data_IF_641416068083
#
_entry.id   IF_641416068083
#
_cell.length_a   1.000
_cell.length_b   1.000
_cell.length_c   1.000
_cell.angle_alpha   90.00
_cell.angle_beta   90.00
_cell.angle_gamma   90.00
#
_symmetry.space_group_name_H-M   'P 1'
#
loop_
_entity.id
_entity.type
_entity.pdbx_description
1 polymer ?
#
# COMPACT_ATOMS: atom_id res chain seq x y z
N UNK A 1 8.96 5.64 -8.15
CA UNK A 1 8.21 7.14 -8.77
C UNK A 1 7.72 7.00 -9.99
N UNK A 2 6.70 7.74 -10.38
CA UNK A 2 5.70 8.23 -11.58
C UNK A 2 6.74 8.32 -12.32
N UNK A 3 6.21 8.49 -13.73
CA UNK A 3 7.17 9.52 -15.10
C UNK A 3 7.36 11.06 -14.81
N UNK A 4 8.50 11.27 -14.50
CA UNK A 4 8.73 12.66 -14.61
C UNK A 4 7.98 13.55 -15.61
N UNK A 5 7.84 14.62 -14.61
CA UNK A 5 6.71 15.75 -16.02
C UNK A 5 8.06 16.17 -17.25
N UNK A 6 7.84 16.52 -18.23
CA UNK A 6 8.77 16.79 -19.55
C UNK A 6 8.33 18.21 -19.06
N UNK A 7 9.58 19.42 -19.40
CA UNK A 7 9.35 20.82 -19.12
C UNK A 7 9.25 20.79 -17.61
N UNK A 8 9.18 22.44 -16.85
CA UNK A 8 8.83 22.64 -16.06
C UNK A 8 8.25 21.79 -14.79
N UNK A 9 8.50 21.97 -13.42
CA UNK A 9 7.56 21.55 -12.10
C UNK A 9 6.61 22.15 -11.66
N UNK A 10 5.75 21.68 -11.16
CA UNK A 10 4.44 22.16 -10.84
C UNK A 10 4.90 22.71 -9.31
N UNK A 11 4.19 24.14 -9.25
CA UNK A 11 5.27 24.70 -8.36
C UNK A 11 6.49 25.68 -8.35
N UNK A 12 6.77 25.55 -9.46
CA UNK A 12 8.66 25.95 -9.28
C UNK A 12 9.46 25.55 -9.36
N UNK A 13 9.92 24.15 -8.34
CA UNK A 13 10.84 23.26 -7.96
C UNK A 13 10.45 22.37 -7.92
N UNK A 14 11.45 21.57 -7.78
CA UNK A 14 11.46 19.45 -7.42
C UNK A 14 11.08 19.01 -6.04
N UNK A 15 11.04 19.78 -4.75
CA UNK A 15 10.98 20.08 -3.68
C UNK A 15 8.90 20.55 -3.69
N UNK A 16 8.87 21.56 -3.62
CA UNK A 16 7.57 22.01 -4.15
C UNK A 16 6.30 21.30 -4.96
N UNK A 17 6.92 20.48 -5.86
CA UNK A 17 6.18 19.52 -6.50
C UNK A 17 5.88 18.40 -5.80
N UNK A 18 7.28 17.67 -5.12
CA UNK A 18 6.63 16.60 -4.32
C UNK A 18 5.44 16.83 -2.69
N UNK A 19 6.14 18.20 -2.14
CA UNK A 19 5.09 18.54 -1.51
C UNK A 19 3.54 18.73 -1.77
N UNK A 20 3.43 19.44 -2.74
CA UNK A 20 2.11 19.81 -3.35
C UNK A 20 0.85 18.09 -4.05
N UNK A 21 2.21 17.24 -4.89
CA UNK A 21 1.79 16.45 -4.60
C UNK A 21 1.04 15.11 -4.05
N UNK A 22 1.99 15.35 -2.62
CA UNK A 22 1.22 14.71 -1.06
C UNK A 22 -0.09 15.13 -0.68
N UNK A 23 -0.25 17.07 -0.75
CA UNK A 23 -0.73 17.29 -0.08
C UNK A 23 -2.82 16.89 -0.79
N UNK A 24 -1.99 16.93 -2.54
CA UNK A 24 -3.36 16.73 -3.05
C UNK A 24 -3.49 15.46 -3.15
N UNK A 25 -2.95 14.42 -2.69
CA UNK A 25 -3.27 12.79 -2.25
C UNK A 25 -4.12 12.72 -0.98
N UNK A 26 -3.43 13.16 -0.23
CA UNK A 26 -4.06 13.36 1.14
C UNK A 26 -5.83 13.75 1.41
N UNK A 27 -6.13 14.90 0.77
CA UNK A 27 -7.48 15.64 1.18
C UNK A 27 -8.15 15.02 -0.31
N UNK A 28 -7.94 14.08 -1.23
CA UNK A 28 -8.11 13.33 -2.60
C UNK A 28 -8.52 11.87 -1.63
N UNK A 29 -7.44 11.23 -1.09
CA UNK A 29 -8.28 9.97 0.26
C UNK A 29 -9.37 10.13 1.23
N UNK A 30 -9.06 11.53 1.93
CA UNK A 30 -9.88 11.95 2.78
C UNK A 30 -11.25 12.24 2.29
N UNK A 31 -11.43 13.29 1.26
CA UNK A 31 -12.41 13.63 0.72
C UNK A 31 -13.39 12.46 -0.44
N UNK A 32 -12.50 11.72 -0.75
CA UNK A 32 -12.75 10.72 -2.14
C UNK A 32 -13.22 11.83 -3.44
N UNK A 33 -13.03 12.86 -3.71
CA UNK A 33 -13.14 13.61 -4.59
C UNK A 33 -12.43 15.81 -4.51
N UNK A 34 -12.19 15.76 -5.00
CA UNK A 34 -11.39 17.37 -5.28
C UNK A 34 -11.04 18.25 -6.29
N UNK A 35 -11.54 19.16 -6.20
CA UNK A 35 -11.71 20.10 -7.62
C UNK A 35 -10.04 21.04 -7.24
N UNK A 36 -9.43 20.89 -8.87
CA UNK A 36 -8.36 21.64 -9.17
C UNK A 36 -8.04 21.79 -10.37
N UNK A 37 -6.59 22.21 -10.95
CA UNK A 37 -5.84 22.47 -12.14
C UNK A 37 -6.27 21.02 -13.32
N UNK A 38 -6.83 21.36 -14.12
CA UNK A 38 -6.08 20.03 -15.10
C UNK A 38 -4.93 19.40 -15.21
N UNK A 39 -3.49 20.69 -15.30
CA UNK A 39 -2.31 19.69 -15.19
C UNK A 39 -1.92 19.70 -13.13
N UNK A 40 -2.90 19.41 -11.97
CA UNK A 40 -2.33 19.15 -11.38
C UNK A 40 -3.26 17.99 -11.01
N UNK A 41 -4.75 17.41 -11.72
CA UNK A 41 -5.28 16.73 -11.95
C UNK A 41 -4.35 15.31 -12.35
N UNK A 42 -4.09 15.79 -13.39
CA UNK A 42 -3.15 14.91 -14.50
C UNK A 42 -1.75 14.38 -14.14
N UNK A 43 -1.12 15.48 -13.13
CA UNK A 43 -0.20 14.69 -12.49
C UNK A 43 -0.54 14.20 -11.35
N UNK A 44 -1.31 13.97 -10.58
CA UNK A 44 -1.70 13.40 -9.46
C UNK A 44 -1.63 12.10 -9.71
N UNK A 45 -3.01 11.46 -10.65
CA UNK A 45 -3.24 10.18 -11.23
C UNK A 45 -1.93 9.32 -10.72
N UNK A 46 -1.16 9.01 -11.45
CA UNK A 46 0.29 8.34 -11.35
C UNK A 46 0.67 8.05 -10.51
N UNK A 47 0.60 9.22 -9.07
CA UNK A 47 1.11 8.91 -8.13
C UNK A 47 0.09 8.47 -6.83
N UNK A 48 -1.22 8.99 -7.36
CA UNK A 48 -2.86 8.53 -6.19
C UNK A 48 -3.18 7.32 -6.66
N UNK A 49 -2.67 6.90 -7.95
CA UNK A 49 -2.81 5.22 -8.38
C UNK A 49 -1.49 4.05 -7.98
N UNK A 50 -0.76 4.53 -7.98
CA UNK A 50 0.56 3.61 -6.83
C UNK A 50 -0.19 3.42 -5.85
N UNK A 51 -0.25 4.35 -4.69
CA UNK A 51 -0.57 4.60 -3.16
C UNK A 51 -1.51 3.85 -3.19
N UNK A 52 -2.73 3.81 -3.89
CA UNK A 52 -3.81 2.37 -4.24
C UNK A 52 -3.43 1.01 -4.17
N UNK A 53 -2.27 0.96 -5.18
CA UNK A 53 -1.74 -0.13 -5.76
C UNK A 53 -0.73 -0.63 -4.33
N UNK A 54 -0.28 0.11 -3.44
CA UNK A 54 0.17 -0.74 -2.21
C UNK A 54 -0.78 -0.67 -0.80
N UNK A 55 -1.72 0.11 -0.58
CA UNK A 55 -2.65 -0.30 -0.15
C UNK A 55 -3.58 -1.26 -0.26
N UNK A 56 -4.00 -1.72 -1.79
CA UNK A 56 -4.01 -3.15 -2.29
C UNK A 56 -3.30 -3.99 -1.65
N UNK A 57 -1.85 -3.81 -1.16
CA UNK A 57 -1.22 -5.17 -0.97
C UNK A 57 -1.24 -5.37 0.96
N UNK A 58 -1.57 -4.75 1.56
CA UNK A 58 -1.87 -4.50 2.96
C UNK A 58 -0.87 -4.72 4.03
N UNK A 59 0.48 -4.84 3.32
CA UNK A 59 1.64 -5.44 4.35
C UNK A 59 2.65 -4.12 4.84
N UNK A 60 2.78 -4.69 6.27
CA UNK A 60 3.96 -3.40 6.95
C UNK A 60 4.75 -2.52 6.00
N UNK A 61 5.75 -3.36 5.04
CA UNK A 61 6.67 -2.42 4.15
C UNK A 61 5.79 -1.67 3.13
N UNK A 62 4.68 -1.83 3.13
CA UNK A 62 3.78 -1.08 1.72
C UNK A 62 3.21 0.30 2.81
N UNK A 63 2.98 -0.39 4.16
CA UNK A 63 2.56 0.84 5.03
C UNK A 63 3.80 1.63 5.26
N UNK A 64 5.25 1.40 5.54
CA UNK A 64 5.89 1.98 6.11
C UNK A 64 6.78 3.21 4.50
N UNK A 65 6.10 2.20 3.18
CA UNK A 65 6.58 3.21 1.89
C UNK A 65 4.95 4.18 1.53
N UNK A 66 4.36 3.94 2.18
CA UNK A 66 3.38 4.90 1.92
C UNK A 66 3.46 6.32 3.28
N UNK A 67 3.68 6.13 3.80
CA UNK A 67 4.84 6.76 5.23
C UNK A 67 5.96 7.98 4.77
N UNK A 68 6.25 7.18 4.09
CA UNK A 68 7.59 8.44 3.29
C UNK A 68 7.42 9.32 2.12
N UNK A 69 5.81 9.37 2.30
CA UNK A 69 4.84 10.34 1.01
C UNK A 69 3.74 10.82 1.32
N UNK A 70 2.80 10.17 2.33
CA UNK A 70 1.98 11.15 3.09
C UNK A 70 2.21 10.87 4.24
N UNK A 71 2.19 12.24 5.09
CA UNK A 71 2.91 12.09 6.51
C UNK A 71 1.69 11.88 7.64
N UNK A 72 0.38 11.79 7.06
CA UNK A 72 -0.79 12.11 8.30
C UNK A 72 -0.66 10.29 8.31
N UNK A 73 -1.60 10.14 9.26
CA UNK A 73 -1.58 8.63 10.14
C UNK A 73 -2.84 8.06 9.76
N UNK A 74 -3.99 9.12 10.14
CA UNK A 74 -5.34 8.69 10.10
C UNK A 74 -5.82 8.62 8.62
N UNK A 75 -5.26 9.66 6.98
CA UNK A 75 -5.26 9.33 5.93
C UNK A 75 -4.74 7.64 5.55
N UNK A 76 -3.83 7.67 6.08
CA UNK A 76 -3.12 6.32 5.65
C UNK A 76 -3.61 5.49 6.57
N UNK A 77 -4.69 4.94 7.96
CA UNK A 77 -5.33 4.52 8.14
C UNK A 77 -6.64 4.29 7.41
N UNK A 78 -7.40 5.06 6.94
CA UNK A 78 -8.45 4.94 5.94
C UNK A 78 -7.99 4.41 4.09
N UNK A 79 -6.77 4.86 3.97
CA UNK A 79 -6.31 3.78 2.49
C UNK A 79 -5.94 2.64 2.77
N UNK A 80 -5.68 1.85 3.90
CA UNK A 80 -5.62 0.98 4.01
C UNK A 80 -6.21 0.04 4.52
N UNK A 81 -7.50 0.60 5.16
CA UNK A 81 -8.89 0.11 6.07
C UNK A 81 -9.65 -0.04 5.07
N UNK A 82 -10.39 0.99 4.52
CA UNK A 82 -11.43 1.25 3.37
C UNK A 82 -10.53 1.12 2.22
N UNK A 83 -10.20 2.07 1.69
CA UNK A 83 -9.82 2.35 0.07
C UNK A 83 -8.68 0.83 -0.57
N UNK A 84 -8.30 0.89 0.22
CA UNK A 84 -7.45 -1.06 -0.58
C UNK A 84 -8.01 -1.56 -0.48
N UNK A 85 -9.30 -2.83 0.71
CA UNK A 85 -9.86 -3.56 0.21
C UNK A 85 -11.27 -3.47 -0.96
N UNK A 86 -11.24 -2.16 -0.95
CA UNK A 86 -12.74 -1.49 -1.57
C UNK A 86 -12.01 -1.48 -3.24
N UNK A 87 -10.86 -1.72 -3.79
CA UNK A 87 -10.04 -1.63 -5.02
C UNK A 87 -9.57 -2.72 -4.82
N UNK A 88 -9.51 -3.99 -4.22
CA UNK A 88 -8.90 -5.03 -4.48
C UNK A 88 -9.54 -5.84 -5.60
N UNK A 89 -10.63 -5.82 -5.89
CA UNK A 89 -11.79 -6.61 -7.31
C UNK A 89 -10.80 -5.64 -8.63
N UNK A 90 -10.31 -4.19 -8.17
CA UNK A 90 -9.98 -3.44 -9.68
C UNK A 90 -8.30 -3.12 -9.94
N UNK A 91 -8.71 -3.51 -11.11
CA UNK A 91 -7.09 -3.84 -11.45
C UNK A 91 -6.35 -2.10 -12.34
N UNK A 92 -6.18 -1.45 -11.44
CA UNK A 92 -5.93 -0.36 -12.15
C UNK A 92 -7.16 1.01 -12.33
N UNK A 93 -7.21 2.23 -12.61
CA UNK A 93 -7.89 3.08 -12.70
C UNK A 93 -9.06 3.43 -12.02
N UNK A 94 -8.18 3.47 -10.72
CA UNK A 94 -8.93 3.93 -9.55
C UNK A 94 -9.56 4.91 -9.30
N UNK A 95 -9.00 6.55 -10.55
CA UNK A 95 -9.38 7.57 -10.65
C UNK A 95 -9.86 7.66 -11.47
N UNK A 96 -11.01 9.02 -11.42
CA UNK A 96 -11.41 9.51 -12.70
C UNK A 96 -11.37 10.92 -12.67
N UNK A 97 -11.12 11.88 -13.67
CA UNK A 97 -10.72 13.03 -13.53
C UNK A 97 -12.26 13.67 -14.82
N UNK A 98 -12.99 14.49 -14.13
CA UNK A 98 -14.17 15.13 -15.11
C UNK A 98 -13.31 16.81 -15.22
N UNK A 99 -13.33 17.05 -16.54
CA UNK A 99 -13.31 18.31 -16.67
C UNK A 99 -14.26 19.42 -16.31
N UNK A 100 -14.26 20.15 -15.89
CA UNK A 100 -15.37 21.26 -15.32
C UNK A 100 -14.53 22.83 -15.76
N UNK A 101 -15.48 23.95 -15.56
CA UNK A 101 -15.60 24.93 -16.17
C UNK A 101 -14.07 25.70 -15.80
N UNK A 102 -13.69 26.95 -17.09
CA UNK A 102 -12.10 27.47 -16.26
C UNK A 102 -12.87 28.51 -15.61
N UNK A 103 -11.74 28.62 -14.70
CA UNK A 103 -11.45 29.51 -13.81
C UNK A 103 -11.27 30.77 -13.87
N UNK A 104 -12.75 31.74 -13.87
CA UNK A 104 -12.65 33.34 -13.49
C UNK A 104 -11.93 34.05 -12.88
N UNK A 105 -11.16 34.84 -13.72
CA UNK A 105 -9.97 35.67 -13.81
C UNK A 105 -8.54 35.02 -14.65
N UNK A 106 -7.78 33.52 -14.07
CA UNK A 106 -6.75 33.25 -14.45
C UNK A 106 -7.11 32.49 -15.91
N UNK A 107 -8.72 32.60 -16.18
CA UNK A 107 -8.89 31.06 -17.46
C UNK A 107 -7.91 30.00 -17.05
N UNK A 108 -7.69 29.47 -15.86
CA UNK A 108 -7.35 28.22 -16.12
C UNK A 108 -7.92 26.85 -15.99
N UNK A 109 -7.57 25.99 -17.06
CA UNK A 109 -8.69 24.66 -17.48
C UNK A 109 -8.96 24.25 -15.85
N UNK A 110 -9.87 23.80 -15.34
CA UNK A 110 -9.82 23.31 -14.07
C UNK A 110 -10.58 21.89 -14.06
N UNK A 111 -10.56 20.57 -13.56
CA UNK A 111 -10.93 19.81 -13.22
C UNK A 111 -11.01 18.84 -11.97
N UNK A 112 -12.35 18.35 -11.87
CA UNK A 112 -12.70 16.99 -10.38
C UNK A 112 -11.81 16.35 -10.91
N UNK A 113 -10.99 15.33 -9.53
CA UNK A 113 -10.60 14.09 -9.57
C UNK A 113 -11.34 13.48 -8.46
N UNK A 114 -11.61 12.20 -8.51
CA UNK A 114 -12.55 11.82 -8.01
C UNK A 114 -11.59 10.33 -7.67
N UNK A 115 -12.63 9.57 -6.19
CA UNK A 115 -12.19 7.82 -6.46
C UNK A 115 -13.49 7.27 -7.20
N UNK A 116 -13.34 6.18 -8.15
CA UNK A 116 -13.98 5.77 -8.85
C UNK A 116 -15.12 4.62 -7.41
N UNK A 117 -16.37 4.87 -7.06
CA UNK A 117 -16.75 4.49 -6.84
C UNK A 117 -17.94 3.32 -6.82
N UNK A 118 -17.74 3.21 -8.23
CA UNK A 118 -18.74 2.31 -9.25
C UNK A 118 -18.02 0.68 -9.35
N UNK A 119 -17.96 -0.31 -9.60
CA UNK A 119 -17.53 -1.78 -9.71
C UNK A 119 -17.82 -1.85 -11.69
N UNK A 120 -16.41 -2.22 -11.53
CA UNK A 120 -16.01 -2.48 -13.23
C UNK A 120 -17.20 -3.58 -13.74
N UNK A 121 -17.90 -3.23 -15.13
CA UNK A 121 -18.45 -4.51 -15.65
C UNK A 121 -17.47 -4.93 -16.09
N UNK A 122 -16.06 -5.20 -16.18
CA UNK A 122 -14.84 -6.27 -16.92
C UNK A 122 -14.80 -7.20 -15.19
N UNK A 123 -14.97 -6.40 -14.02
CA UNK A 123 -14.35 -6.91 -12.62
C UNK A 123 -15.68 -8.04 -12.37
N UNK A 124 -16.62 -8.01 -12.66
CA UNK A 124 -18.23 -8.89 -12.70
C UNK A 124 -18.36 -9.72 -13.53
N UNK A 125 -17.94 -9.33 -15.09
CA UNK A 125 -17.42 -10.30 -15.99
C UNK A 125 -15.98 -11.64 -15.81
N UNK A 126 -15.00 -11.19 -15.25
CA UNK A 126 -14.12 -12.20 -14.60
C UNK A 126 -14.12 -12.84 -13.27
N UNK A 127 -14.96 -11.85 -12.19
CA UNK A 127 -15.45 -13.14 -11.43
C UNK A 127 -16.73 -13.80 -12.00
N UNK A 128 -17.30 -13.87 -13.02
CA UNK A 128 -18.11 -14.89 -13.60
C UNK A 128 -17.49 -15.59 -14.18
N UNK A 129 -16.21 -15.52 -15.16
CA UNK A 129 -15.65 -16.23 -15.98
C UNK A 129 -14.62 -17.23 -14.85
N UNK A 130 -14.49 -16.45 -13.51
CA UNK A 130 -13.79 -17.48 -12.92
C UNK A 130 -14.45 -18.43 -12.06
N UNK A 131 -15.51 -17.79 -11.83
CA UNK A 131 -16.59 -18.86 -10.92
C UNK A 131 -17.48 -19.70 -12.34
N UNK A 132 -17.37 -19.69 -13.74
CA UNK A 132 -17.11 -20.92 -14.79
C UNK A 132 -16.10 -21.53 -14.72
N UNK A 133 -15.06 -21.04 -14.62
CA UNK A 133 -14.12 -22.15 -14.75
C UNK A 133 -13.96 -22.71 -13.46
N UNK A 134 -14.26 -22.72 -12.38
CA UNK A 134 -14.07 -23.51 -10.96
C UNK A 134 -15.57 -24.69 -11.16
N UNK A 135 -15.97 -23.85 -11.67
CA UNK A 135 -17.67 -25.26 -12.06
C UNK A 135 -17.51 -26.17 -13.27
N UNK A 136 -16.03 -25.84 -13.67
CA UNK A 136 -15.87 -26.72 -14.94
C UNK A 136 -14.70 -27.44 -14.78
N UNK A 137 -14.02 -27.59 -13.43
CA UNK A 137 -12.99 -28.46 -12.80
C UNK A 137 -13.90 -29.32 -12.00
N UNK A 138 -14.92 -28.97 -11.12
CA UNK A 138 -15.20 -29.33 -10.29
C UNK A 138 -16.57 -30.50 -10.60
N UNK A 139 -15.91 -31.18 -12.38
CA UNK A 139 -17.08 -31.79 -12.84
C UNK A 139 -16.17 -33.27 -13.14
N UNK A 140 -17.59 -34.42 -12.54
CA UNK A 140 -16.29 -35.57 -11.61
C UNK A 140 -16.17 -36.64 -12.97
N UNK A 141 -14.64 -36.89 -12.83
CA UNK A 141 -14.09 -37.13 -13.64
C UNK A 141 -14.31 -38.52 -13.21
N UNK A 142 -15.26 -39.22 -13.56
CA UNK A 142 -15.89 -40.78 -13.10
C UNK A 142 -16.61 -41.47 -13.96
N UNK A 143 -16.20 -42.48 -15.12
CA UNK A 143 -16.24 -43.37 -16.01
C UNK A 143 -14.80 -43.41 -17.42
N UNK A 144 -14.12 -43.98 -16.71
CA UNK A 144 -12.87 -45.17 -17.30
C UNK A 144 -11.47 -45.91 -16.64
N UNK A 145 -11.62 -46.92 -17.00
CA UNK A 145 -10.35 -47.68 -15.92
C UNK A 145 -10.25 -49.03 -16.79
N UNK A 146 -8.94 -49.32 -17.03
CA UNK A 146 -8.13 -50.24 -17.51
C UNK A 146 -8.97 -50.86 -18.89
N UNK A 147 -7.29 -51.74 -19.76
CA UNK A 147 -5.75 -52.19 -18.71
C UNK A 147 -4.96 -51.95 -19.65
N UNK A 148 -3.79 -51.64 -18.83
CA UNK A 148 -2.48 -52.38 -19.01
C UNK A 148 -2.16 -52.95 -20.62
N UNK A 149 -0.66 -52.74 -21.08
CA UNK A 149 0.34 -53.28 -20.82
C UNK A 149 1.70 -52.63 -21.40
N UNK A 150 3.29 -53.01 -20.62
CA UNK A 150 4.15 -52.52 -21.42
C UNK A 150 4.84 -50.95 -21.58
N UNK A 151 5.64 -49.96 -21.65
CA UNK A 151 7.16 -51.01 -21.94
C UNK A 151 8.39 -50.40 -21.21
N UNK A 152 9.56 -50.68 -20.65
CA UNK A 152 10.86 -50.81 -19.68
C UNK A 152 11.84 -51.12 -20.56
N UNK A 153 12.69 -50.65 -21.11
CA UNK A 153 14.16 -50.67 -19.48
C UNK A 153 14.69 -49.27 -19.96
N UNK A 154 15.36 -49.01 -18.70
CA UNK A 154 16.97 -48.91 -19.14
C UNK A 154 17.92 -47.81 -19.92
N UNK A 155 19.37 -46.81 -19.12
CA UNK A 155 19.55 -46.83 -18.10
C UNK A 155 20.21 -45.57 -18.00
N UNK A 156 21.49 -45.13 -17.07
CA UNK A 156 22.63 -44.11 -16.81
C UNK A 156 22.37 -42.66 -17.11
N UNK A 157 23.25 -42.04 -16.33
CA UNK A 157 23.92 -42.12 -15.16
C UNK A 157 24.31 -40.91 -14.46
N UNK A 158 24.43 -40.92 -13.45
CA UNK A 158 24.68 -39.74 -12.10
C UNK A 158 25.53 -38.97 -11.86
N UNK A 159 26.78 -38.71 -11.44
CA UNK A 159 26.39 -38.04 -9.62
C UNK A 159 26.43 -36.68 -9.82
N UNK A 160 26.17 -35.33 -8.83
CA UNK A 160 26.65 -35.82 -7.36
C UNK A 160 25.39 -34.85 -6.03
N UNK A 161 25.58 -35.05 -5.06
CA UNK A 161 26.33 -35.06 -3.52
C UNK A 161 27.00 -33.35 -3.37
N UNK A 162 26.84 -33.56 -1.92
CA UNK A 162 27.47 -32.41 -1.06
C UNK A 162 25.81 -31.56 -0.36
N UNK A 163 25.82 -30.98 0.78
CA UNK A 163 25.69 -31.53 1.89
C UNK A 163 25.26 -30.32 3.07
N UNK A 164 25.50 -31.11 4.17
CA UNK A 164 25.37 -30.49 5.29
C UNK A 164 23.74 -29.60 5.72
N UNK A 165 22.88 -30.10 6.89
CA UNK A 165 22.69 -29.05 8.09
C UNK A 165 22.34 -27.55 8.38
N UNK A 166 21.14 -27.55 8.98
CA UNK A 166 20.89 -26.30 9.39
C UNK A 166 21.02 -25.37 10.83
N UNK A 167 20.48 -24.51 11.07
CA UNK A 167 20.68 -23.72 12.18
C UNK A 167 19.27 -24.06 13.36
N UNK A 168 19.09 -24.54 14.61
CA UNK A 168 18.19 -24.24 15.74
C UNK A 168 18.25 -23.63 16.45
N UNK A 169 19.42 -22.78 16.57
CA UNK A 169 20.40 -21.97 17.48
C UNK A 169 20.74 -20.39 17.40
N UNK A 170 19.41 -20.21 16.76
CA UNK A 170 19.68 -18.19 16.28
C UNK A 170 18.36 -17.77 17.17
N UNK A 171 17.73 -18.44 17.31
CA UNK A 171 16.58 -17.89 18.29
C UNK A 171 16.72 -17.32 19.67
N UNK A 172 17.68 -18.00 20.41
CA UNK A 172 18.15 -17.88 21.84
C UNK A 172 18.95 -16.41 22.58
N UNK A 173 19.52 -15.99 21.22
CA UNK A 173 20.49 -14.96 21.54
C UNK A 173 19.87 -13.32 21.27
N UNK A 174 18.50 -13.31 20.26
CA UNK A 174 17.82 -12.09 20.07
C UNK A 174 16.98 -12.28 21.23
N UNK A 175 16.54 -12.77 22.00
CA UNK A 175 15.22 -12.81 22.96
C UNK A 175 16.45 -12.12 24.21
N UNK A 176 17.24 -12.23 24.75
CA UNK A 176 17.75 -11.67 26.13
C UNK A 176 18.55 -10.56 25.55
N UNK A 177 19.04 -10.50 24.41
CA UNK A 177 19.27 -8.66 23.96
C UNK A 177 17.57 -7.61 23.81
N UNK A 178 16.75 -8.05 23.72
CA UNK A 178 15.09 -7.49 23.56
C UNK A 178 14.91 -7.37 24.40
N UNK A 179 15.17 -7.96 25.95
CA UNK A 179 14.41 -7.74 27.22
C UNK A 179 15.26 -6.66 27.93
N UNK A 180 16.69 -6.88 27.70
CA UNK A 180 17.60 -6.03 28.33
C UNK A 180 17.59 -4.50 27.89
N UNK A 181 16.68 -4.61 26.60
CA UNK A 181 16.41 -3.01 25.91
C UNK A 181 14.98 -2.55 26.50
N UNK A 182 13.80 -3.26 26.82
CA UNK A 182 12.77 -2.78 27.42
C UNK A 182 13.16 -2.64 28.73
N UNK A 183 13.89 -3.41 29.44
CA UNK A 183 13.40 -3.14 30.83
C UNK A 183 14.52 -1.30 31.03
N UNK A 184 15.51 -1.01 30.20
CA UNK A 184 16.26 0.13 29.90
C UNK A 184 15.39 1.23 29.61
N UNK A 185 14.07 1.11 29.05
CA UNK A 185 13.25 2.11 28.41
C UNK A 185 12.14 2.29 29.62
N UNK A 186 11.86 1.86 30.03
CA UNK A 186 10.95 1.92 31.06
C UNK A 186 11.57 2.61 32.48
N UNK A 187 12.73 2.16 32.90
CA UNK A 187 13.20 2.66 33.91
C UNK A 187 13.76 4.81 33.09
N UNK A 188 13.85 4.85 32.38
CA UNK A 188 14.20 6.18 31.73
C UNK A 188 12.61 6.91 31.05
N UNK A 189 11.44 6.36 30.94
CA UNK A 189 10.35 6.81 30.96
C UNK A 189 10.20 6.68 32.83
N UNK A 190 10.18 5.98 33.56
CA UNK A 190 10.03 6.30 34.84
C UNK A 190 10.92 7.93 35.55
N UNK A 191 11.88 7.83 35.62
CA UNK A 191 12.99 8.68 35.94
C UNK A 191 12.46 10.42 35.19
N UNK A 192 11.98 10.11 33.93
CA UNK A 192 11.45 11.49 33.39
C UNK A 192 9.77 12.09 33.90
N UNK A 193 8.92 11.01 34.34
CA UNK A 193 7.51 10.96 35.09
C UNK A 193 7.87 11.68 36.22
N UNK A 194 9.07 11.37 37.14
CA UNK A 194 9.11 11.73 38.58
C UNK A 194 9.99 13.28 38.33
N UNK A 195 10.83 13.40 37.19
CA UNK A 195 11.48 14.85 36.73
C UNK A 195 10.42 15.97 36.43
N UNK A 196 9.23 15.39 35.65
CA UNK A 196 8.19 16.26 35.32
C UNK A 196 7.06 16.74 36.51
N UNK A 197 6.91 15.94 37.35
CA UNK A 197 6.06 15.86 38.79
C UNK A 197 6.70 16.72 39.77
N UNK A 198 8.88 16.98 39.57
CA UNK A 198 9.56 17.57 40.76
C UNK A 198 9.23 19.02 40.05
N UNK A 199 9.06 19.68 38.93
CA UNK A 199 8.64 20.84 38.05
C UNK A 199 6.83 20.86 38.75
N UNK A 200 5.86 20.60 38.29
CA UNK A 200 4.89 21.06 38.80
C UNK A 200 4.41 21.25 40.06
N UNK A 201 5.99 20.23 41.06
CA UNK A 201 5.46 20.66 42.62
C UNK A 201 6.27 22.21 43.10
N UNK A 202 7.45 22.22 42.21
CA UNK A 202 8.39 23.45 42.40
C UNK A 202 7.31 24.88 41.59
N UNK A 203 6.74 25.35 41.33
CA UNK A 203 6.04 25.75 40.33
C UNK A 203 4.64 26.04 41.53
N UNK A 204 4.49 25.29 42.13
CA UNK A 204 2.81 25.37 43.21
C UNK A 204 3.34 26.02 44.45
N UNK A 205 4.98 26.19 44.77
CA UNK A 205 5.24 27.12 46.29
C UNK A 205 5.13 28.60 45.77
N UNK A 206 5.54 29.24 44.28
CA UNK A 206 5.81 30.32 44.47
C UNK A 206 4.69 31.41 43.90
N UNK A 207 3.34 30.73 43.74
CA UNK A 207 2.56 31.34 43.82
C UNK A 207 1.37 32.06 45.02
#
# INVERSE_FOLDING_TARGET
MPKPTKGPRLGGSSSHQKALLANLATSLFEHGRIKTTEPKARALRPYAEKLITHAKKGSLHNRREVMKKIRDKDVVHALFAEIGPFFADRNGGYTRIIKVEPRKGDNAPMAVIELVREKTVTSEADRARRVKASKKSDAPVAAAAAPQAAVEPEEAVGPTADDVTGPEAEETEVTEAEAAAEEKHDEAVAARAEAEKAAEADEADES
#
